data_IF_228725667764
#
_entry.id   IF_228725667764
#
_cell.length_a   1.000
_cell.length_b   1.000
_cell.length_c   1.000
_cell.angle_alpha   90.00
_cell.angle_beta   90.00
_cell.angle_gamma   90.00
#
_symmetry.space_group_name_H-M   'P 1'
#
loop_
_entity.id
_entity.type
_entity.pdbx_description
1 polymer ?
#
# COMPACT_ATOMS: atom_id res chain seq x y z
N UNK A 1 -17.07 -28.97 9.57
CA UNK A 1 -16.45 -27.99 9.90
C UNK A 1 -15.64 -27.66 9.39
N UNK A 2 -14.26 -27.90 8.93
CA UNK A 2 -13.17 -26.98 8.48
C UNK A 2 -13.42 -26.66 6.76
N UNK A 3 -14.47 -27.64 6.36
CA UNK A 3 -14.79 -27.36 4.96
C UNK A 3 -16.06 -26.44 4.84
N UNK A 4 -16.87 -26.68 5.64
CA UNK A 4 -18.08 -26.05 5.68
C UNK A 4 -17.96 -24.08 5.81
N UNK A 5 -16.95 -23.88 6.67
CA UNK A 5 -16.10 -23.08 6.92
C UNK A 5 -15.83 -22.09 5.69
N UNK A 6 -14.72 -22.77 5.30
CA UNK A 6 -14.02 -22.46 4.26
C UNK A 6 -15.43 -21.94 2.52
N UNK A 7 -16.33 -22.75 2.90
CA UNK A 7 -17.16 -22.86 2.03
C UNK A 7 -18.30 -21.41 2.34
N UNK A 8 -18.29 -21.04 3.34
CA UNK A 8 -19.04 -19.97 3.56
C UNK A 8 -18.14 -18.83 3.26
N UNK A 9 -16.47 -19.09 3.71
CA UNK A 9 -16.11 -17.84 3.41
C UNK A 9 -16.16 -16.99 1.82
N UNK A 10 -16.06 -18.61 1.01
CA UNK A 10 -15.52 -17.96 -0.40
C UNK A 10 -17.38 -17.68 -0.75
N UNK A 11 -18.32 -17.89 -0.21
CA UNK A 11 -19.70 -17.75 -0.80
C UNK A 11 -19.89 -15.87 -0.25
N UNK A 12 -19.14 -15.72 0.88
CA UNK A 12 -19.04 -14.23 1.28
C UNK A 12 -18.18 -13.25 0.42
N UNK A 13 -17.26 -13.66 -0.17
CA UNK A 13 -16.31 -12.82 -0.73
C UNK A 13 -16.97 -12.67 -2.38
N UNK A 14 -17.86 -13.77 -2.85
CA UNK A 14 -18.60 -13.86 -3.88
C UNK A 14 -19.39 -12.96 -3.85
N UNK A 15 -20.22 -13.02 -2.57
CA UNK A 15 -21.51 -11.67 -2.29
C UNK A 15 -20.99 -10.16 -1.98
N UNK A 16 -19.48 -9.99 -1.65
CA UNK A 16 -19.36 -8.90 -1.76
C UNK A 16 -18.58 -8.51 -3.10
N UNK A 17 -18.18 -9.11 -3.58
CA UNK A 17 -17.77 -8.75 -5.31
C UNK A 17 -18.92 -8.40 -5.75
N UNK A 18 -20.07 -8.96 -5.68
CA UNK A 18 -21.27 -9.15 -6.77
C UNK A 18 -21.76 -7.58 -6.41
N UNK A 19 -21.57 -7.44 -4.85
CA UNK A 19 -21.83 -6.08 -4.54
C UNK A 19 -20.83 -4.65 -4.09
N UNK A 20 -20.11 -4.90 -5.06
CA UNK A 20 -19.15 -4.29 -5.45
C UNK A 20 -18.19 -3.72 -4.06
N UNK A 21 -18.72 -4.45 -2.85
CA UNK A 21 -17.63 -3.91 -1.53
C UNK A 21 -16.71 -4.58 -1.57
N UNK A 22 -16.32 -5.70 -1.99
CA UNK A 22 -14.67 -6.31 -2.68
C UNK A 22 -13.67 -5.57 -3.05
N UNK A 23 -12.55 -5.09 -2.12
CA UNK A 23 -11.76 -4.08 -2.41
C UNK A 23 -10.42 -5.03 -2.80
N UNK A 24 -10.27 -4.49 -4.24
CA UNK A 24 -9.21 -4.93 -4.95
C UNK A 24 -8.16 -3.66 -4.70
N UNK A 25 -6.67 -4.22 -3.88
CA UNK A 25 -5.73 -3.25 -3.47
C UNK A 25 -4.50 -3.05 -4.64
N UNK A 26 -4.51 -1.27 -5.22
CA UNK A 26 -3.83 -0.99 -6.15
C UNK A 26 -2.15 -0.60 -5.77
N UNK A 27 -1.72 -1.78 -6.40
CA UNK A 27 0.26 -1.84 -6.07
C UNK A 27 0.41 -0.41 -6.35
N UNK A 28 1.38 -0.11 -5.73
CA UNK A 28 1.96 1.58 -5.96
C UNK A 28 3.92 0.88 -6.09
N UNK A 29 4.60 1.11 -6.97
CA UNK A 29 5.92 0.88 -7.30
C UNK A 29 6.91 1.54 -7.18
N UNK A 30 6.64 2.91 -7.62
CA UNK A 30 7.40 4.43 -7.35
C UNK A 30 7.47 4.63 -5.27
N UNK A 31 8.35 5.61 -5.06
CA UNK A 31 8.13 6.00 -3.70
C UNK A 31 7.04 7.09 -3.88
N UNK A 32 7.10 7.26 -2.48
CA UNK A 32 5.49 8.15 -2.07
C UNK A 32 5.96 9.74 -2.51
N UNK A 33 4.79 10.21 -3.49
CA UNK A 33 5.18 11.26 -3.64
C UNK A 33 3.84 12.16 -4.42
N UNK A 34 3.60 13.43 -4.91
CA UNK A 34 2.08 13.60 -5.68
C UNK A 34 1.97 13.17 -6.97
N UNK A 35 2.81 12.18 -7.73
CA UNK A 35 2.85 11.57 -8.88
C UNK A 35 3.85 10.34 -8.41
N UNK A 36 2.73 9.37 -8.83
CA UNK A 36 3.21 8.08 -8.32
C UNK A 36 3.00 7.01 -9.90
N UNK A 37 3.58 5.85 -9.60
CA UNK A 37 3.61 4.72 -10.91
C UNK A 37 2.90 4.21 -9.79
N UNK A 38 2.52 2.78 -10.88
CA UNK A 38 1.37 1.75 -10.09
C UNK A 38 1.76 0.56 -11.06
N UNK A 39 1.26 -0.44 -10.39
CA UNK A 39 1.93 -1.82 -10.98
C UNK A 39 1.34 -2.34 -12.96
N UNK A 40 0.61 -1.47 -13.34
CA UNK A 40 0.13 -1.09 -14.47
C UNK A 40 0.57 -0.42 -15.93
N UNK A 41 1.75 0.13 -14.78
CA UNK A 41 2.78 0.98 -15.51
C UNK A 41 1.84 2.25 -15.57
N UNK A 42 0.61 2.49 -15.10
CA UNK A 42 0.11 4.35 -15.12
C UNK A 42 0.94 5.05 -14.44
N UNK A 43 1.17 6.56 -14.84
CA UNK A 43 1.23 7.37 -13.82
C UNK A 43 0.12 8.43 -13.31
N UNK A 44 -0.28 8.40 -11.90
CA UNK A 44 -1.08 9.06 -11.35
C UNK A 44 -1.33 10.05 -10.69
N UNK A 45 -1.46 11.15 -10.00
CA UNK A 45 -1.84 11.90 -9.01
C UNK A 45 -2.51 11.57 -7.95
N UNK A 46 -1.93 11.36 -6.87
CA UNK A 46 -2.25 10.69 -5.69
C UNK A 46 -2.54 11.51 -4.49
N UNK A 47 -4.08 11.62 -4.59
CA UNK A 47 -4.99 12.32 -3.90
C UNK A 47 -5.22 11.60 -2.79
N UNK A 48 -4.93 10.53 -2.50
CA UNK A 48 -5.47 9.45 -0.82
C UNK A 48 -4.83 9.23 -0.19
N UNK A 49 -3.12 9.78 -0.31
CA UNK A 49 -1.86 9.54 0.46
C UNK A 49 -2.69 10.61 1.74
N UNK A 50 -1.81 10.23 2.52
CA UNK A 50 -2.11 10.80 4.41
C UNK A 50 -0.76 11.54 4.04
N UNK A 51 0.24 11.97 3.07
CA UNK A 51 1.58 12.35 2.83
C UNK A 51 1.43 13.81 2.86
N UNK A 52 0.79 14.53 3.87
CA UNK A 52 0.16 16.32 3.52
C UNK A 52 1.58 17.26 3.40
N UNK A 53 2.39 16.57 3.89
CA UNK A 53 3.74 17.66 4.30
C UNK A 53 5.03 17.26 2.71
N UNK A 54 4.45 16.11 1.74
CA UNK A 54 5.53 15.67 1.32
C UNK A 54 6.71 15.34 2.10
N UNK A 55 6.50 14.72 2.99
CA UNK A 55 8.02 14.29 3.93
C UNK A 55 8.32 12.82 3.86
N UNK A 56 7.12 11.64 3.08
CA UNK A 56 7.53 10.72 3.33
C UNK A 56 8.59 9.65 1.89
N UNK A 57 9.10 10.52 1.32
CA UNK A 57 10.13 10.73 0.48
C UNK A 57 11.35 11.69 0.52
N UNK A 58 11.30 12.36 1.77
CA UNK A 58 12.08 13.67 1.42
C UNK A 58 13.70 13.66 1.73
N UNK A 59 14.57 13.59 1.19
CA UNK A 59 15.94 13.21 0.73
C UNK A 59 16.50 13.36 2.23
N UNK A 60 16.37 13.94 3.04
CA UNK A 60 17.05 14.30 4.40
C UNK A 60 16.55 13.81 5.48
N UNK A 61 15.14 13.05 5.47
CA UNK A 61 14.66 11.87 5.97
C UNK A 61 15.10 10.14 5.61
N UNK A 62 15.34 10.16 4.18
CA UNK A 62 16.15 9.22 4.19
C UNK A 62 17.04 8.96 4.27
N UNK A 63 18.06 10.21 4.44
CA UNK A 63 19.77 10.45 4.76
C UNK A 63 19.53 10.11 6.48
N UNK A 64 19.11 10.86 7.18
CA UNK A 64 19.11 10.84 8.56
C UNK A 64 18.35 9.28 8.93
N UNK A 65 17.32 8.45 8.32
CA UNK A 65 17.27 7.04 8.66
C UNK A 65 18.14 5.73 7.96
N UNK A 66 19.25 6.53 7.19
CA UNK A 66 20.60 5.12 6.70
C UNK A 66 21.60 5.83 8.07
N UNK A 67 21.79 7.02 8.25
CA UNK A 67 22.56 7.31 9.33
C UNK A 67 22.47 6.82 11.18
N UNK A 68 21.01 6.72 11.23
CA UNK A 68 20.97 6.01 12.58
C UNK A 68 20.86 4.77 11.97
N UNK A 69 20.71 3.94 10.91
CA UNK A 69 20.87 2.65 10.73
C UNK A 69 22.08 1.66 10.97
N UNK A 70 23.37 3.05 10.50
CA UNK A 70 24.99 2.63 10.24
C UNK A 70 25.33 2.51 11.11
N UNK A 71 24.76 3.54 12.56
CA UNK A 71 25.37 4.08 13.92
C UNK A 71 24.93 2.89 15.07
N UNK A 72 23.50 2.24 14.92
CA UNK A 72 22.78 1.67 15.54
C UNK A 72 22.38 0.60 15.51
N UNK A 73 22.58 0.09 14.34
CA UNK A 73 21.73 -1.22 14.09
C UNK A 73 20.52 -1.49 13.15
N UNK A 74 19.94 -2.21 13.18
CA UNK A 74 18.08 -2.96 12.63
C UNK A 74 18.00 -3.52 13.93
N UNK A 75 18.61 -3.56 15.01
CA UNK A 75 18.00 -4.95 16.36
C UNK A 75 17.74 -4.07 17.62
#
# INVERSE_FOLDING_TARGET
MRGEFYQQLTNDLETARAEGLFKEERIITSAQQADITVADGSHVINFCANNYLGLANHPDLIAAAKAGMDSHGFG
#
